data_IF_400670685776
#
_entry.id   IF_400670685776
#
_cell.length_a   1.000
_cell.length_b   1.000
_cell.length_c   1.000
_cell.angle_alpha   90.00
_cell.angle_beta   90.00
_cell.angle_gamma   90.00
#
_symmetry.space_group_name_H-M   'P 1'
#
loop_
_entity.id
_entity.type
_entity.pdbx_description
1 polymer ?
#
# COMPACT_ATOMS: atom_id res chain seq x y z
N UNK A 1 48.11 -70.64 41.59
CA UNK A 1 48.02 -69.57 40.02
C UNK A 1 46.79 -69.42 39.85
N UNK A 2 46.42 -68.88 39.65
CA UNK A 2 45.28 -67.65 38.88
C UNK A 2 44.37 -66.66 39.30
N UNK A 3 45.10 -65.62 38.73
CA UNK A 3 44.67 -64.46 39.22
C UNK A 3 43.12 -64.02 38.58
N UNK A 4 42.14 -64.09 39.03
CA UNK A 4 40.72 -63.46 38.59
C UNK A 4 40.54 -62.04 39.04
N UNK A 5 40.60 -61.35 37.91
CA UNK A 5 39.98 -59.90 37.66
C UNK A 5 38.86 -59.65 37.41
N UNK A 6 38.55 -59.33 38.89
CA UNK A 6 36.97 -58.61 38.90
C UNK A 6 36.91 -57.41 38.16
N UNK A 7 36.12 -56.99 36.74
CA UNK A 7 36.32 -56.14 36.16
C UNK A 7 34.24 -55.22 36.73
N UNK A 8 34.84 -53.96 38.11
CA UNK A 8 33.38 -53.14 37.75
C UNK A 8 33.25 -52.34 37.02
N UNK A 9 32.05 -52.71 36.49
CA UNK A 9 31.68 -51.62 35.33
C UNK A 9 30.74 -51.01 35.81
N UNK A 10 30.87 -49.95 35.90
CA UNK A 10 30.25 -48.46 36.52
C UNK A 10 28.77 -47.82 35.35
N UNK A 11 28.16 -48.39 35.57
CA UNK A 11 26.62 -47.64 34.37
C UNK A 11 26.68 -46.10 35.04
N UNK A 12 27.41 -45.29 34.47
CA UNK A 12 26.97 -43.66 34.29
C UNK A 12 25.90 -43.94 33.59
N UNK A 13 24.76 -43.27 34.35
CA UNK A 13 23.77 -42.97 33.78
C UNK A 13 23.14 -41.49 33.63
N UNK A 14 23.75 -41.18 32.22
CA UNK A 14 23.42 -39.90 31.43
C UNK A 14 22.07 -39.40 31.84
N UNK A 15 21.62 -39.12 32.35
CA UNK A 15 20.17 -38.04 32.82
C UNK A 15 20.15 -37.22 31.91
N UNK A 16 19.81 -37.34 30.83
CA UNK A 16 19.32 -35.62 30.03
C UNK A 16 18.05 -35.14 30.00
N UNK A 17 18.49 -33.89 30.77
CA UNK A 17 17.55 -33.46 31.20
C UNK A 17 17.03 -32.36 29.63
N UNK A 18 16.29 -32.98 28.96
CA UNK A 18 15.78 -32.46 28.13
C UNK A 18 14.66 -31.26 28.23
N UNK A 19 14.97 -29.98 28.51
CA UNK A 19 14.12 -28.64 28.66
C UNK A 19 13.31 -28.38 27.91
N UNK A 20 12.05 -28.46 27.30
CA UNK A 20 11.58 -28.37 26.04
C UNK A 20 11.87 -26.36 26.27
N UNK A 21 12.15 -25.97 24.80
CA UNK A 21 12.09 -24.49 24.51
C UNK A 21 10.87 -24.60 24.22
N UNK A 22 10.72 -23.90 24.75
CA UNK A 22 8.80 -22.75 24.56
C UNK A 22 9.06 -22.04 23.52
N UNK A 23 9.21 -21.74 22.33
CA UNK A 23 9.14 -21.10 21.40
C UNK A 23 7.79 -20.10 21.47
N UNK A 24 8.21 -18.78 22.12
CA UNK A 24 7.24 -18.21 22.19
C UNK A 24 6.43 -17.18 21.16
N UNK A 25 5.43 -18.12 20.33
CA UNK A 25 4.52 -17.46 19.19
C UNK A 25 4.22 -16.28 19.58
N UNK A 26 5.03 -15.38 19.57
CA UNK A 26 4.76 -13.63 19.40
C UNK A 26 3.34 -13.83 18.31
N UNK A 27 2.53 -13.78 18.86
CA UNK A 27 1.47 -13.40 17.82
C UNK A 27 1.70 -11.74 17.38
N UNK A 28 2.48 -11.68 16.48
CA UNK A 28 2.34 -10.10 16.14
C UNK A 28 1.00 -9.57 15.42
N UNK A 29 -0.28 -9.44 15.91
CA UNK A 29 -1.43 -9.35 15.26
C UNK A 29 -0.80 -7.75 14.77
N UNK A 30 -0.94 -8.18 13.72
CA UNK A 30 -0.70 -6.80 12.90
C UNK A 30 -1.53 -5.95 12.71
N UNK A 31 -1.78 -5.27 13.33
CA UNK A 31 -2.25 -3.88 12.64
C UNK A 31 -2.31 -3.92 10.78
N UNK A 32 -3.01 -3.75 10.48
CA UNK A 32 -3.69 -3.98 9.41
C UNK A 32 -2.87 -2.66 8.72
N UNK A 33 -1.95 -2.54 8.60
CA UNK A 33 -0.80 -0.93 8.14
C UNK A 33 -1.95 -0.66 6.73
N UNK A 34 -2.77 0.32 6.80
CA UNK A 34 -3.07 0.31 5.39
C UNK A 34 -2.01 0.29 4.29
N UNK A 35 -2.94 -0.13 3.04
CA UNK A 35 -1.39 -0.35 1.90
C UNK A 35 -0.70 0.81 1.78
N UNK A 36 -0.85 1.80 1.93
CA UNK A 36 -0.71 3.30 1.72
C UNK A 36 -0.09 3.92 2.95
N UNK A 37 0.94 4.68 2.84
CA UNK A 37 1.59 5.51 4.10
C UNK A 37 0.88 6.32 4.29
N UNK A 38 0.56 7.23 5.42
CA UNK A 38 0.13 8.56 6.20
C UNK A 38 -0.30 9.15 5.07
N UNK A 39 0.50 9.78 4.23
CA UNK A 39 0.61 10.63 3.12
C UNK A 39 -0.80 10.33 2.17
N UNK A 40 -1.31 9.32 2.07
CA UNK A 40 -2.42 8.63 1.13
C UNK A 40 -3.41 9.77 0.80
N UNK A 41 -3.89 10.50 -0.02
CA UNK A 41 -4.76 11.06 -0.15
C UNK A 41 -5.83 10.18 -1.04
N UNK A 42 -7.16 10.59 -0.29
CA UNK A 42 -8.41 9.39 -0.71
C UNK A 42 -8.42 9.86 -2.65
N UNK A 43 -9.55 9.10 -3.04
CA UNK A 43 -9.36 9.93 -4.60
C UNK A 43 -11.01 9.12 -4.80
N UNK A 44 -11.46 9.80 -6.10
CA UNK A 44 -12.52 8.80 -6.65
C UNK A 44 -12.37 7.49 -7.21
N UNK A 45 -13.85 7.01 -6.85
CA UNK A 45 -14.00 5.72 -7.06
C UNK A 45 -12.56 4.91 -6.17
N UNK A 46 -12.45 5.23 -4.73
CA UNK A 46 -11.90 4.91 -4.09
C UNK A 46 -13.00 4.10 -3.37
N UNK A 47 -13.05 2.32 -2.73
CA UNK A 47 -14.16 2.24 -1.89
C UNK A 47 -13.62 2.25 -0.20
N UNK A 48 -14.61 3.50 0.51
CA UNK A 48 -14.29 3.18 2.17
C UNK A 48 -15.01 2.62 2.80
N UNK A 49 -14.62 1.57 3.92
CA UNK A 49 -15.68 1.24 5.12
C UNK A 49 -15.53 2.10 5.92
N UNK A 50 -16.83 2.62 6.30
CA UNK A 50 -17.03 3.30 7.73
C UNK A 50 -17.67 2.41 8.36
N UNK A 51 -17.17 2.15 9.88
CA UNK A 51 -17.89 1.20 10.78
C UNK A 51 -17.81 2.10 12.17
N UNK A 52 -18.95 2.45 12.69
CA UNK A 52 -19.70 3.10 14.35
C UNK A 52 -19.50 1.61 15.07
N UNK A 53 -19.06 1.75 16.25
CA UNK A 53 -18.60 0.82 17.01
C UNK A 53 -20.35 0.64 17.55
N UNK A 54 -20.51 -0.70 17.94
CA UNK A 54 -22.30 -1.34 18.59
C UNK A 54 -23.32 -1.02 17.49
N UNK A 55 -22.84 -0.47 16.24
CA UNK A 55 -24.07 0.43 15.60
C UNK A 55 -24.06 -0.21 14.23
N UNK A 56 -24.01 -1.64 14.03
CA UNK A 56 -23.76 -2.79 12.82
C UNK A 56 -25.15 -1.87 11.18
N UNK A 57 -25.85 -0.63 11.95
CA UNK A 57 -26.89 -0.81 10.81
C UNK A 57 -25.89 0.72 10.08
N UNK A 58 -24.64 1.16 10.99
CA UNK A 58 -24.27 2.21 10.27
C UNK A 58 -22.54 1.99 9.83
N UNK A 59 -22.73 0.54 10.06
CA UNK A 59 -21.57 -0.16 8.87
C UNK A 59 -21.57 -0.34 7.52
N UNK A 60 -20.63 0.34 6.57
CA UNK A 60 -21.15 0.14 5.28
C UNK A 60 -20.06 0.60 4.26
N UNK A 61 -19.63 -0.39 3.31
CA UNK A 61 -18.86 0.31 2.47
C UNK A 61 -19.31 1.19 1.52
N UNK A 62 -18.94 2.68 1.18
CA UNK A 62 -18.81 3.28 0.32
C UNK A 62 -18.04 3.59 -0.62
N UNK A 63 -18.51 4.44 -1.81
CA UNK A 63 -17.72 4.85 -3.18
C UNK A 63 -17.63 6.10 -2.81
N UNK A 64 -16.39 6.76 -3.07
CA UNK A 64 -15.92 7.66 -3.63
C UNK A 64 -16.32 8.46 -4.69
N UNK A 65 -17.79 9.12 -4.80
CA UNK A 65 -17.98 9.46 -5.67
C UNK A 65 -16.95 10.06 -6.85
N UNK A 66 -17.54 10.74 -8.72
CA UNK A 66 -16.53 11.52 -8.98
C UNK A 66 -16.71 12.86 -8.92
N UNK A 67 -17.61 13.47 -7.87
CA UNK A 67 -17.25 14.86 -7.25
C UNK A 67 -16.42 14.96 -6.49
N UNK A 68 -15.88 13.66 -5.75
CA UNK A 68 -14.65 13.68 -4.49
C UNK A 68 -15.89 13.43 -3.20
N UNK A 69 -16.76 13.35 -3.30
CA UNK A 69 -17.82 12.60 -2.13
C UNK A 69 -18.25 11.39 -1.95
N UNK A 70 -18.48 11.39 -0.09
CA UNK A 70 -19.07 10.01 0.07
C UNK A 70 -20.11 10.33 1.01
N UNK A 71 -21.05 9.57 0.59
CA UNK A 71 -22.87 9.84 1.12
C UNK A 71 -22.57 8.49 2.21
N UNK A 72 -22.77 8.94 3.80
CA UNK A 72 -23.47 8.00 5.16
C UNK A 72 -24.11 8.81 5.27
N UNK A 73 -24.99 7.46 6.14
CA UNK A 73 -26.18 7.92 6.61
C UNK A 73 -26.24 8.95 7.87
N UNK A 74 -27.34 9.40 8.10
CA UNK A 74 -27.91 10.65 9.35
C UNK A 74 -26.73 11.89 8.83
N UNK A 75 -25.30 11.93 8.45
CA UNK A 75 -24.43 13.03 8.42
C UNK A 75 -24.54 13.73 6.50
N UNK A 76 -24.99 12.72 5.62
CA UNK A 76 -25.50 13.16 4.43
C UNK A 76 -24.24 12.88 3.46
N UNK A 77 -23.80 14.00 2.85
CA UNK A 77 -22.38 14.13 1.47
C UNK A 77 -21.32 14.59 2.52
N UNK A 78 -20.02 13.98 2.26
CA UNK A 78 -19.10 14.28 2.95
C UNK A 78 -17.93 14.64 1.92
N UNK A 79 -17.03 15.78 2.28
CA UNK A 79 -15.73 15.50 1.01
C UNK A 79 -14.76 14.56 1.75
N UNK A 80 -14.34 13.43 0.58
CA UNK A 80 -13.53 12.52 1.36
C UNK A 80 -11.78 12.87 -0.11
N UNK A 81 -12.59 12.96 -1.24
CA UNK A 81 -11.03 12.95 -1.86
C UNK A 81 -10.15 14.37 -1.41
N UNK A 82 -8.89 14.01 -1.94
CA UNK A 82 -7.69 14.98 -1.10
C UNK A 82 -7.26 15.03 0.18
N UNK A 83 -8.11 14.51 0.52
CA UNK A 83 -7.63 14.35 1.98
C UNK A 83 -7.24 13.06 2.69
N UNK A 84 -6.48 12.98 3.95
CA UNK A 84 -5.93 11.76 4.21
C UNK A 84 -7.09 10.83 4.96
N UNK A 85 -6.94 9.37 5.20
CA UNK A 85 -8.16 8.89 5.97
C UNK A 85 -8.05 9.43 7.24
N UNK A 86 -7.08 10.05 7.97
CA UNK A 86 -6.95 10.26 9.48
C UNK A 86 -8.01 11.55 9.41
N UNK A 87 -7.72 12.29 8.46
CA UNK A 87 -8.87 13.65 8.31
C UNK A 87 -9.98 13.41 8.07
N UNK A 88 -10.59 12.88 7.33
CA UNK A 88 -11.67 12.42 6.65
C UNK A 88 -13.01 11.49 8.39
N UNK A 89 -11.63 10.73 8.98
CA UNK A 89 -12.20 10.11 10.16
C UNK A 89 -12.45 11.21 10.69
N UNK A 90 -11.88 12.19 11.36
CA UNK A 90 -12.23 13.03 12.40
C UNK A 90 -13.32 14.00 11.79
N UNK A 91 -13.30 14.14 10.80
CA UNK A 91 -14.69 15.02 9.88
C UNK A 91 -15.58 14.21 10.06
N UNK A 92 -15.68 13.43 9.66
CA UNK A 92 -17.01 11.78 10.15
C UNK A 92 -17.18 12.20 11.52
N UNK A 93 -16.30 11.55 12.38
CA UNK A 93 -16.66 11.46 13.75
C UNK A 93 -17.44 12.56 14.63
N UNK A 94 -16.49 14.07 14.01
CA UNK A 94 -17.06 15.34 14.36
C UNK A 94 -18.85 15.36 13.96
N UNK A 95 -18.89 15.14 12.98
CA UNK A 95 -20.76 15.06 12.46
C UNK A 95 -21.46 14.18 13.48
N UNK A 96 -20.89 12.64 13.45
CA UNK A 96 -21.83 11.67 13.63
C UNK A 96 -21.70 12.15 15.16
N UNK A 97 -21.17 13.01 16.31
CA UNK A 97 -21.73 13.49 17.92
C UNK A 97 -22.38 13.76 18.11
N UNK A 98 -22.83 14.44 17.35
CA UNK A 98 -25.16 14.70 17.28
C UNK A 98 -25.86 13.43 17.19
N UNK A 99 -25.27 12.94 16.71
CA UNK A 99 -26.09 11.34 16.22
C UNK A 99 -25.48 9.83 17.67
N UNK A 100 -24.36 9.78 17.70
CA UNK A 100 -23.97 8.52 18.28
C UNK A 100 -22.72 9.51 18.63
N UNK A 101 -22.80 10.20 20.39
CA UNK A 101 -21.99 10.70 20.96
C UNK A 101 -21.01 10.06 21.89
N UNK A 102 -21.23 9.23 21.99
CA UNK A 102 -20.53 7.74 22.71
C UNK A 102 -19.56 7.24 22.17
N UNK A 103 -19.77 7.01 20.45
CA UNK A 103 -19.06 5.49 19.58
C UNK A 103 -18.45 5.94 19.20
N UNK A 104 -17.50 5.29 18.97
CA UNK A 104 -16.11 5.24 18.17
C UNK A 104 -16.68 4.64 16.62
N UNK A 105 -15.91 6.02 15.68
CA UNK A 105 -16.09 5.78 14.37
C UNK A 105 -14.89 5.36 14.11
N UNK A 106 -14.28 4.13 12.96
CA UNK A 106 -13.96 3.80 12.35
C UNK A 106 -13.74 3.78 10.35
N UNK A 107 -12.91 4.08 10.20
CA UNK A 107 -12.69 4.58 8.87
C UNK A 107 -11.37 3.51 8.16
N UNK A 108 -11.47 2.16 7.11
CA UNK A 108 -10.79 2.12 6.19
C UNK A 108 -10.67 1.98 4.68
N UNK A 109 -9.66 2.01 4.36
CA UNK A 109 -9.83 2.28 2.66
C UNK A 109 -9.55 0.42 2.63
N UNK A 110 -11.23 0.18 1.56
CA UNK A 110 -11.18 -1.50 1.58
C UNK A 110 -10.58 -1.61 0.22
N UNK A 111 -10.74 -0.58 -1.09
CA UNK A 111 -9.85 -0.69 -2.07
C UNK A 111 -9.36 0.77 -2.99
N UNK A 112 -8.43 1.15 -3.12
CA UNK A 112 -7.23 2.13 -4.08
C UNK A 112 -7.77 1.52 -5.43
N UNK A 113 -8.55 2.38 -6.22
CA UNK A 113 -9.17 2.56 -7.53
C UNK A 113 -8.70 3.58 -7.99
N UNK A 114 -8.44 5.02 -7.47
CA UNK A 114 -8.01 6.57 -7.74
C UNK A 114 -6.79 6.63 -8.08
N UNK A 115 -5.49 5.58 -7.66
CA UNK A 115 -4.20 5.65 -7.79
C UNK A 115 -3.87 5.04 -9.17
N UNK A 116 -4.20 5.76 -9.95
CA UNK A 116 -4.38 5.75 -11.73
C UNK A 116 -3.21 6.27 -11.99
N UNK A 117 -2.33 5.49 -12.98
CA UNK A 117 -1.10 5.90 -13.78
C UNK A 117 -1.53 5.17 -15.15
N UNK A 118 -0.95 6.16 -16.33
CA UNK A 118 -0.84 5.60 -17.88
C UNK A 118 0.01 5.34 -18.75
N UNK A 119 0.84 4.38 -18.90
CA UNK A 119 1.75 4.07 -19.58
C UNK A 119 1.40 3.68 -20.96
N UNK A 120 2.21 4.50 -21.94
CA UNK A 120 1.91 4.40 -23.58
C UNK A 120 3.31 4.45 -24.21
N UNK A 121 2.83 4.16 -25.78
CA UNK A 121 4.01 4.09 -26.55
C UNK A 121 4.76 2.49 -26.85
N UNK A 122 6.18 2.50 -26.55
CA UNK A 122 7.09 2.02 -26.77
C UNK A 122 7.16 0.67 -25.42
N UNK A 123 6.39 -0.08 -24.92
CA UNK A 123 6.59 -1.10 -23.90
C UNK A 123 6.01 -1.81 -24.60
N UNK A 124 5.97 -3.27 -23.79
CA UNK A 124 5.13 -4.50 -24.12
C UNK A 124 3.78 -4.75 -23.74
N UNK A 125 3.38 -4.17 -22.61
CA UNK A 125 1.93 -3.74 -22.51
C UNK A 125 1.44 -2.51 -21.90
N UNK A 126 1.37 -1.15 -23.22
CA UNK A 126 0.80 -0.26 -22.70
C UNK A 126 -0.72 -0.02 -21.84
N UNK A 127 -0.99 0.59 -21.57
CA UNK A 127 -2.43 0.85 -20.83
C UNK A 127 -2.41 1.53 -19.63
N UNK A 128 -3.62 1.31 -18.72
CA UNK A 128 -4.34 1.74 -17.67
C UNK A 128 -3.70 0.61 -16.64
N UNK A 129 -2.71 1.52 -15.67
CA UNK A 129 -2.42 0.32 -14.10
C UNK A 129 -3.15 1.19 -13.27
N UNK A 130 -3.51 0.52 -12.49
CA UNK A 130 -4.04 0.79 -10.92
C UNK A 130 -3.33 0.28 -10.07
N UNK A 131 -2.52 1.38 -9.17
CA UNK A 131 -1.45 0.84 -8.20
C UNK A 131 -1.85 1.12 -6.93
N UNK A 132 -1.76 -0.43 -6.07
CA UNK A 132 -1.42 -0.17 -4.83
C UNK A 132 -0.92 -0.01 -3.86
N UNK A 133 0.34 0.69 -4.09
CA UNK A 133 1.09 0.24 -3.89
C UNK A 133 2.28 1.70 -4.29
N UNK A 134 2.98 2.08 -3.19
CA UNK A 134 3.72 3.57 -3.75
C UNK A 134 4.29 3.11 -4.81
N UNK A 135 4.48 3.97 -6.26
CA UNK A 135 5.27 2.80 -7.16
C UNK A 135 5.82 4.29 -7.76
N UNK A 136 7.50 3.65 -8.07
CA UNK A 136 8.05 4.44 -9.11
C UNK A 136 8.34 4.37 -10.49
N UNK A 137 8.79 5.65 -11.66
CA UNK A 137 8.75 4.73 -13.06
C UNK A 137 9.12 3.86 -13.22
N UNK A 138 9.96 3.20 -12.66
CA UNK A 138 10.82 1.80 -13.18
C UNK A 138 10.35 0.87 -12.67
N UNK A 139 9.53 0.64 -11.86
CA UNK A 139 8.54 -0.13 -11.42
C UNK A 139 7.32 -0.45 -12.11
N UNK A 140 6.54 1.23 -12.59
CA UNK A 140 5.55 0.90 -13.54
C UNK A 140 6.19 0.56 -14.80
N UNK A 141 7.18 1.26 -15.32
CA UNK A 141 7.92 -0.03 -16.52
C UNK A 141 7.82 -1.06 -16.46
N UNK A 142 8.61 -1.71 -15.54
CA UNK A 142 8.10 -3.08 -15.54
C UNK A 142 7.00 -3.75 -15.47
N UNK A 143 5.76 -3.07 -14.34
CA UNK A 143 4.42 -3.44 -14.41
C UNK A 143 4.03 -3.41 -16.08
N UNK A 144 4.46 -2.64 -16.89
CA UNK A 144 3.94 -2.56 -18.15
C UNK A 144 4.42 -3.49 -18.86
N UNK A 145 5.44 -4.38 -18.00
CA UNK A 145 5.65 -5.84 -19.32
C UNK A 145 8.04 -5.16 -19.56
N UNK A 146 7.80 -4.14 -19.39
CA UNK A 146 9.38 -3.24 -19.34
C UNK A 146 9.20 -3.24 -21.24
N UNK A 147 9.81 -2.51 -21.15
CA UNK A 147 9.84 -1.52 -23.00
C UNK A 147 10.60 -2.99 -23.99
N UNK A 148 9.96 -1.89 -24.94
CA UNK A 148 10.26 -3.07 -26.07
C UNK A 148 11.27 -2.13 -27.14
N UNK A 149 12.12 -3.68 -27.64
CA UNK A 149 12.66 -3.29 -28.68
C UNK A 149 13.74 -2.03 -29.71
N UNK A 150 11.98 -1.77 -29.75
CA UNK A 150 12.18 -0.51 -30.75
C UNK A 150 11.96 1.04 -29.76
N UNK A 151 12.10 1.12 -28.38
CA UNK A 151 11.67 2.18 -27.55
C UNK A 151 12.91 3.03 -27.43
N UNK A 152 13.04 4.41 -27.57
CA UNK A 152 14.11 4.96 -27.23
C UNK A 152 13.81 5.38 -25.64
N UNK A 153 15.13 4.90 -25.28
CA UNK A 153 15.53 4.18 -23.29
C UNK A 153 15.85 5.77 -23.04
N UNK A 154 16.63 6.51 -23.72
CA UNK A 154 16.73 7.98 -22.57
C UNK A 154 15.89 9.11 -23.46
N UNK A 155 14.65 9.11 -23.70
CA UNK A 155 14.08 9.97 -24.27
C UNK A 155 12.33 9.67 -23.74
N UNK A 156 12.39 8.89 -22.72
CA UNK A 156 10.93 8.86 -21.57
C UNK A 156 10.92 10.11 -21.30
N UNK A 157 9.42 10.33 -21.29
CA UNK A 157 8.63 11.67 -20.16
C UNK A 157 7.57 10.77 -19.40
N UNK A 158 7.31 11.82 -18.08
CA UNK A 158 6.51 11.61 -17.09
C UNK A 158 5.62 12.56 -17.63
N UNK A 159 4.44 12.76 -17.96
CA UNK A 159 3.79 14.14 -17.81
C UNK A 159 2.57 13.64 -16.68
N UNK A 160 2.72 14.86 -15.53
CA UNK A 160 1.85 15.24 -14.38
C UNK A 160 1.18 16.26 -14.26
N UNK A 161 -0.25 16.45 -13.95
CA UNK A 161 -1.19 17.79 -14.09
C UNK A 161 -0.97 17.68 -12.76
N UNK A 162 -0.88 18.89 -12.54
CA UNK A 162 -0.68 19.91 -11.12
C UNK A 162 -1.58 21.21 -10.84
N UNK A 163 -2.37 21.14 -10.39
CA UNK A 163 -2.95 22.66 -9.95
C UNK A 163 -3.05 23.75 -11.62
N UNK A 164 -3.35 22.77 -12.37
CA UNK A 164 -3.98 23.49 -14.09
C UNK A 164 -2.95 23.29 -14.97
N UNK A 165 -1.82 23.10 -14.76
CA UNK A 165 -0.49 23.01 -15.37
C UNK A 165 0.08 21.38 -15.32
N UNK A 166 0.63 21.41 -16.55
CA UNK A 166 1.58 20.17 -16.80
C UNK A 166 2.43 20.14 -16.83
N UNK A 167 3.22 19.50 -15.85
CA UNK A 167 4.48 19.20 -15.54
C UNK A 167 5.24 18.01 -15.98
N UNK A 168 6.20 18.18 -16.96
CA UNK A 168 7.13 17.20 -17.65
C UNK A 168 8.48 16.73 -16.64
N UNK A 169 8.64 15.99 -16.29
CA UNK A 169 9.94 14.95 -16.18
C UNK A 169 10.65 14.30 -17.05
N UNK A 170 11.58 14.43 -17.23
CA UNK A 170 12.63 13.42 -18.42
C UNK A 170 12.97 12.50 -17.64
N UNK A 171 13.02 11.21 -18.48
CA UNK A 171 13.86 10.13 -17.41
C UNK A 171 14.54 9.26 -18.77
N UNK A 172 15.59 8.83 -18.46
CA UNK A 172 16.75 8.75 -18.74
C UNK A 172 16.97 6.71 -18.73
N UNK A 173 16.30 6.26 -19.28
CA UNK A 173 16.32 4.22 -18.50
C UNK A 173 17.82 4.51 -18.52
N UNK A 174 18.55 4.08 -19.18
CA UNK A 174 19.86 3.28 -19.42
C UNK A 174 20.50 4.79 -17.77
N UNK A 175 20.32 5.73 -18.22
CA UNK A 175 21.19 6.51 -16.65
C UNK A 175 20.70 6.21 -15.59
N UNK A 176 19.36 5.63 -15.31
CA UNK A 176 18.47 5.60 -13.99
C UNK A 176 19.34 3.99 -13.40
N UNK A 177 18.86 2.77 -14.43
CA UNK A 177 19.55 1.59 -14.25
C UNK A 177 21.38 1.10 -14.42
N UNK A 178 21.91 2.19 -14.83
CA UNK A 178 23.09 1.96 -14.58
C UNK A 178 23.52 3.04 -13.16
N UNK A 179 22.83 3.30 -12.51
CA UNK A 179 22.88 4.18 -11.02
C UNK A 179 23.26 6.20 -11.20
N UNK A 180 23.54 6.15 -12.33
CA UNK A 180 24.20 7.38 -12.39
C UNK A 180 23.21 8.64 -12.04
N UNK A 181 21.76 8.55 -12.59
CA UNK A 181 20.28 9.91 -12.02
C UNK A 181 19.61 9.15 -11.59
N UNK A 182 19.73 8.53 -10.18
CA UNK A 182 19.02 7.77 -9.49
C UNK A 182 17.37 9.17 -9.09
N UNK A 183 17.59 10.18 -9.46
CA UNK A 183 16.55 11.63 -9.11
C UNK A 183 15.49 11.26 -9.88
N UNK A 184 15.62 10.64 -11.32
CA UNK A 184 14.57 10.55 -12.14
C UNK A 184 13.98 9.68 -11.88
N UNK A 185 14.52 8.85 -10.95
CA UNK A 185 13.44 7.55 -10.74
C UNK A 185 12.12 7.97 -9.50
N UNK A 186 11.19 9.38 -10.08
CA UNK A 186 9.94 9.78 -9.03
C UNK A 186 9.55 8.69 -8.94
N UNK A 187 8.90 9.18 -7.48
CA UNK A 187 7.38 8.26 -7.11
C UNK A 187 6.15 8.70 -8.23
N UNK A 188 5.50 8.03 -8.70
CA UNK A 188 4.45 8.36 -9.64
C UNK A 188 3.54 8.99 -8.57
N UNK A 189 2.12 10.07 -9.10
CA UNK A 189 1.61 10.46 -8.58
C UNK A 189 0.21 10.00 -9.12
N UNK A 190 -1.01 9.68 -8.90
CA UNK A 190 -2.46 9.76 -9.59
C UNK A 190 -2.30 10.63 -11.09
N UNK A 191 -2.94 9.99 -11.71
CA UNK A 191 -3.35 10.99 -13.20
C UNK A 191 -1.97 11.18 -13.67
N UNK A 192 -0.50 10.50 -13.93
CA UNK A 192 0.63 10.49 -13.96
C UNK A 192 0.43 9.34 -15.58
N UNK A 193 0.89 9.90 -16.68
CA UNK A 193 1.39 9.50 -18.00
C UNK A 193 2.94 9.37 -18.69
N UNK A 194 2.94 7.82 -18.64
CA UNK A 194 4.67 7.57 -18.97
C UNK A 194 4.53 7.59 -20.51
N UNK A 195 4.68 8.58 -21.31
CA UNK A 195 5.38 8.02 -22.36
C UNK A 195 6.34 7.82 -22.97
N UNK A 196 6.67 6.39 -23.69
CA UNK A 196 7.95 6.11 -23.79
C UNK A 196 7.86 6.17 -25.97
N UNK A 197 8.43 6.76 -26.14
CA UNK A 197 8.86 7.15 -27.33
C UNK A 197 9.19 5.84 -28.58
#
# INVERSE_FOLDING_TARGET
MEKSIVIVMACVVFLSLSAPLRVAAQSVAGEAAAPFGPDYLIGPGDILEISVWKEEALTKAVVVLPDGRVSFPLIGQVQAADRTVDDLKRDITKRMVKYAPKEEVNLEVKQVNSMLVYVIGRVNQPGRFVLNTNVDVLQALAIAGGLNPFAKRNQIKIFRKAAGTTLTFNFNYDDVTDGGKLQQNIPLKRGDVIVVP
#
